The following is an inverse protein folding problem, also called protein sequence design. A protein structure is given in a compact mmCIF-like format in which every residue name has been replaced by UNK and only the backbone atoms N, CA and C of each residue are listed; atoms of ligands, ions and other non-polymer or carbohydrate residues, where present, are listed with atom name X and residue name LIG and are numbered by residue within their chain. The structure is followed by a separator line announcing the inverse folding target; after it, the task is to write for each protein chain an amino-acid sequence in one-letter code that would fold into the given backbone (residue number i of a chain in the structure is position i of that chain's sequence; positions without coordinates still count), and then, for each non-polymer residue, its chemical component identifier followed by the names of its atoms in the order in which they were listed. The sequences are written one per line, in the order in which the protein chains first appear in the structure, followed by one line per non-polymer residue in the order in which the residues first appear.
data_IF_238452986504
#
_entry.id   IF_238452986504
#
_cell.length_a   1.000
_cell.length_b   1.000
_cell.length_c   1.000
_cell.angle_alpha   90.00
_cell.angle_beta   90.00
_cell.angle_gamma   90.00
#
_symmetry.space_group_name_H-M   'P 1'
#
loop_
_entity.id
_entity.type
_entity.pdbx_description
1 polymer ?
#
# COMPACT_ATOMS: atom_id res chain seq x y z
N UNK A 1 3.52 -18.41 4.09
CA UNK A 1 3.83 -18.47 5.53
C UNK A 1 3.18 -17.25 6.46
N UNK A 2 3.05 -16.98 7.29
CA UNK A 2 2.90 -15.66 7.94
C UNK A 2 3.96 -15.18 8.61
N UNK A 3 3.77 -13.99 8.48
CA UNK A 3 4.89 -12.74 8.77
C UNK A 3 4.00 -11.42 9.35
N UNK A 4 4.88 -10.80 10.89
CA UNK A 4 4.43 -9.70 11.45
C UNK A 4 6.11 -8.99 11.40
N UNK A 5 5.32 -7.46 10.54
CA UNK A 5 6.10 -6.29 9.87
C UNK A 5 5.68 -5.33 10.70
N UNK A 6 6.49 -4.15 10.97
CA UNK A 6 6.29 -3.07 11.50
C UNK A 6 6.74 -2.03 10.18
N UNK A 7 5.94 -0.85 10.05
CA UNK A 7 6.19 0.10 9.43
C UNK A 7 6.45 1.02 10.33
N UNK A 8 7.30 1.90 9.88
CA UNK A 8 8.27 1.97 8.42
C UNK A 8 9.08 0.51 8.63
N UNK A 9 9.63 0.12 7.52
CA UNK A 9 9.99 -1.05 7.42
C UNK A 9 11.58 -0.90 6.50
N UNK A 10 12.64 -1.84 7.10
CA UNK A 10 13.56 -1.94 6.14
C UNK A 10 14.42 -2.61 5.01
N UNK A 11 14.82 -2.57 3.95
CA UNK A 11 14.39 -3.67 2.87
C UNK A 11 14.88 -5.28 3.92
N UNK A 12 15.90 -5.30 4.09
CA UNK A 12 15.86 -6.81 4.62
C UNK A 12 15.40 -7.45 5.24
N UNK A 13 13.75 -6.53 5.79
CA UNK A 13 12.86 -7.25 6.41
C UNK A 13 11.64 -7.86 5.32
N UNK A 14 11.49 -7.09 4.18
CA UNK A 14 10.82 -6.80 3.35
C UNK A 14 11.35 -8.26 1.94
N UNK A 15 12.63 -8.37 2.16
CA UNK A 15 13.29 -9.25 1.17
C UNK A 15 12.54 -10.67 1.64
N UNK A 16 12.66 -10.76 2.60
CA UNK A 16 11.93 -12.27 3.26
C UNK A 16 10.56 -12.74 3.35
N UNK A 17 9.67 -11.52 2.44
CA UNK A 17 8.18 -12.05 1.91
C UNK A 17 8.63 -12.29 0.56
N UNK A 18 7.74 -13.29 0.38
CA UNK A 18 7.99 -14.24 -1.30
C UNK A 18 5.69 -13.58 -1.23
N UNK A 19 5.82 -13.58 -2.73
CA UNK A 19 4.36 -13.88 -3.34
C UNK A 19 3.52 -14.89 -2.58
N UNK A 20 2.45 -14.41 -2.12
CA UNK A 20 1.44 -15.34 -1.47
C UNK A 20 1.74 -15.42 0.07
N UNK A 21 2.53 -15.07 0.57
CA UNK A 21 2.73 -15.01 2.06
C UNK A 21 1.24 -13.88 2.42
N UNK A 22 1.12 -14.72 4.21
CA UNK A 22 0.68 -13.49 4.81
C UNK A 22 1.18 -12.67 5.34
N UNK A 23 0.39 -11.45 5.37
CA UNK A 23 1.22 -10.35 6.32
C UNK A 23 0.28 -10.00 7.37
N UNK A 24 1.14 -9.48 8.54
CA UNK A 24 0.04 -8.99 9.62
C UNK A 24 1.17 -7.56 10.09
N UNK A 25 0.00 -6.43 9.26
CA UNK A 25 1.23 -5.21 9.29
C UNK A 25 0.75 -4.41 10.69
N UNK A 26 1.85 -3.93 11.48
CA UNK A 26 1.66 -2.66 12.79
C UNK A 26 2.72 -1.41 12.50
N UNK A 27 2.07 -0.64 13.17
CA UNK A 27 2.93 0.60 12.82
C UNK A 27 2.18 1.70 12.62
N UNK A 28 2.98 2.75 11.40
CA UNK A 28 2.53 3.96 10.86
C UNK A 28 2.29 3.69 9.22
N UNK A 29 0.75 4.03 8.92
CA UNK A 29 0.67 3.61 6.78
C UNK A 29 0.16 5.06 7.24
N UNK A 30 0.41 6.08 5.79
CA UNK A 30 -0.03 7.03 5.04
C UNK A 30 -1.18 6.83 4.29
N UNK A 31 -2.26 7.44 4.15
CA UNK A 31 -3.31 7.47 2.98
C UNK A 31 -2.89 8.07 1.84
N UNK A 32 -3.38 7.63 0.63
CA UNK A 32 -2.64 8.38 -0.27
C UNK A 32 -3.49 7.67 -1.32
N UNK A 33 -4.62 8.35 -2.49
CA UNK A 33 -4.96 8.17 -3.95
C UNK A 33 -4.12 8.98 -4.85
N UNK A 34 -5.16 9.12 -6.01
CA UNK A 34 -4.69 10.02 -7.01
C UNK A 34 -4.32 11.34 -6.91
N UNK A 35 -5.16 12.16 -5.96
CA UNK A 35 -5.01 13.66 -6.10
C UNK A 35 -4.24 13.72 -4.88
N UNK A 36 -3.46 12.65 -4.05
CA UNK A 36 -2.34 13.06 -3.15
C UNK A 36 -1.07 12.31 -3.89
N UNK A 37 -1.25 11.47 -4.49
CA UNK A 37 -0.19 10.94 -5.04
C UNK A 37 0.51 12.13 -6.79
N UNK A 38 -0.55 12.97 -7.07
CA UNK A 38 -0.55 13.32 -8.11
C UNK A 38 0.73 14.71 -7.43
N UNK A 39 -0.12 15.23 -6.30
CA UNK A 39 0.40 16.57 -5.20
C UNK A 39 2.06 15.97 -4.35
N UNK A 40 2.01 14.78 -4.31
CA UNK A 40 3.52 14.27 -3.64
C UNK A 40 4.41 14.46 -4.66
N UNK A 41 4.37 13.99 -6.20
CA UNK A 41 5.02 14.08 -7.58
C UNK A 41 5.41 15.50 -7.58
N UNK A 42 4.25 16.24 -7.58
CA UNK A 42 4.65 17.94 -7.99
C UNK A 42 5.55 18.38 -6.09
N UNK A 43 5.16 17.96 -5.29
CA UNK A 43 6.20 18.75 -4.28
C UNK A 43 7.76 18.40 -4.58
N UNK A 44 8.18 16.97 -5.23
CA UNK A 44 8.89 16.14 -5.73
C UNK A 44 9.77 16.96 -6.74
N UNK A 45 8.79 17.11 -7.60
CA UNK A 45 9.30 17.76 -9.10
C UNK A 45 9.80 19.61 -9.02
N UNK A 46 9.53 20.11 -7.94
CA UNK A 46 9.86 21.33 -7.07
C UNK A 46 10.91 20.99 -6.06
N UNK A 47 11.93 19.99 -5.60
CA UNK A 47 12.90 19.98 -5.00
C UNK A 47 12.34 19.78 -3.24
N UNK A 48 10.99 19.75 -3.37
CA UNK A 48 10.29 19.69 -1.91
C UNK A 48 10.59 18.94 -1.29
N UNK A 49 10.46 18.89 0.28
CA UNK A 49 9.81 17.64 1.13
C UNK A 49 8.23 17.70 1.07
N UNK A 50 8.10 16.18 0.79
CA UNK A 50 7.01 15.36 1.08
C UNK A 50 6.44 15.11 2.02
N UNK A 51 4.54 15.61 2.41
CA UNK A 51 4.42 15.82 3.26
C UNK A 51 4.20 14.71 4.86
N UNK A 52 5.26 13.96 4.33
CA UNK A 52 5.22 12.48 5.28
C UNK A 52 7.13 12.30 4.93
N UNK A 53 7.73 11.34 5.74
CA UNK A 53 9.13 10.96 5.21
C UNK A 53 8.86 9.70 4.73
N UNK A 54 9.22 9.48 3.45
CA UNK A 54 8.82 8.47 2.07
C UNK A 54 10.10 7.13 2.48
N UNK A 55 10.96 7.55 3.30
CA UNK A 55 11.75 6.45 3.89
C UNK A 55 11.32 5.20 4.69
N UNK A 56 11.01 4.35 3.62
CA UNK A 56 10.74 2.75 4.62
C UNK A 56 9.09 2.90 4.50
N UNK A 57 8.71 3.93 4.32
CA UNK A 57 7.53 4.11 4.68
C UNK A 57 6.44 3.25 3.66
N UNK A 58 4.70 2.57 4.63
CA UNK A 58 3.77 2.52 3.77
C UNK A 58 3.06 3.38 3.30
N UNK A 59 2.09 3.16 2.20
CA UNK A 59 1.32 3.88 1.87
C UNK A 59 0.00 2.87 1.41
N UNK A 60 -1.35 3.54 1.76
CA UNK A 60 -2.78 2.57 1.97
C UNK A 60 -2.93 3.33 0.62
N UNK A 61 -3.56 2.75 -0.20
CA UNK A 61 -4.41 2.67 -1.21
C UNK A 61 -6.20 3.56 -1.02
N UNK A 62 -6.41 4.34 -0.29
CA UNK A 62 -7.66 4.06 0.61
C UNK A 62 -8.22 5.59 0.90
N UNK A 63 -9.44 5.72 0.14
CA UNK A 63 -10.31 7.00 0.94
C UNK A 63 -11.46 6.57 1.68
N UNK A 64 -11.17 6.91 3.15
CA UNK A 64 -12.02 6.19 4.15
C UNK A 64 -13.25 6.92 3.59
N UNK A 65 -14.39 6.45 4.53
CA UNK A 65 -15.77 7.41 5.10
C UNK A 65 -15.27 7.60 6.35
N UNK A 66 -15.93 8.70 6.81
CA UNK A 66 -15.82 9.59 7.86
C UNK A 66 -15.72 9.11 9.07
N UNK A 67 -15.28 8.78 9.83
CA UNK A 67 -15.54 7.99 11.85
C UNK A 67 -16.90 8.60 11.92
N UNK A 68 -17.39 7.75 12.73
CA UNK A 68 -18.47 7.24 13.39
C UNK A 68 -18.25 7.39 14.57
N UNK A 69 -19.20 6.70 15.44
CA UNK A 69 -19.03 6.94 17.25
C UNK A 69 -18.42 5.76 17.54
N UNK A 70 -17.37 5.95 18.03
CA UNK A 70 -16.45 5.17 18.88
C UNK A 70 -15.40 4.53 17.82
N UNK A 71 -15.04 4.93 16.69
CA UNK A 71 -14.14 4.53 15.24
C UNK A 71 -13.72 6.21 15.41
N UNK A 72 -12.03 5.51 15.43
CA UNK A 72 -11.08 7.13 14.59
C UNK A 72 -11.47 6.77 13.16
N UNK A 73 -12.38 6.22 12.47
CA UNK A 73 -12.11 6.10 10.92
C UNK A 73 -13.13 5.12 10.84
N UNK A 74 -14.15 5.32 9.34
CA UNK A 74 -15.37 4.49 8.76
C UNK A 74 -14.47 3.43 8.32
N UNK A 75 -15.34 2.67 7.31
CA UNK A 75 -15.17 2.10 5.80
C UNK A 75 -13.49 2.21 5.62
N UNK A 76 -12.57 1.42 5.53
CA UNK A 76 -11.21 1.64 4.93
C UNK A 76 -11.08 0.70 3.95
N UNK A 77 -11.92 0.42 3.01
CA UNK A 77 -11.91 -0.35 2.23
C UNK A 77 -10.81 -0.08 0.92
N UNK A 78 -9.89 -0.92 0.16
CA UNK A 78 -8.38 -0.67 -0.84
C UNK A 78 -9.27 -0.12 -1.89
N UNK A 79 -8.46 0.73 -2.30
CA UNK A 79 -8.96 1.33 -4.21
C UNK A 79 -8.47 0.64 -5.07
N UNK A 80 -8.66 0.66 -6.55
CA UNK A 80 -7.69 -0.26 -7.43
C UNK A 80 -5.99 0.45 -7.78
N UNK A 81 -4.94 -0.32 -7.24
CA UNK A 81 -3.77 0.57 -7.32
C UNK A 81 -2.84 1.15 -8.67
N UNK A 82 -3.70 0.43 -10.06
CA UNK A 82 -3.54 1.13 -11.39
C UNK A 82 -3.67 2.07 -10.86
N UNK A 83 -4.90 2.69 -10.56
CA UNK A 83 -4.51 4.59 -10.76
C UNK A 83 -3.25 4.91 -10.18
N UNK A 84 -2.55 4.64 -9.61
CA UNK A 84 -1.34 5.29 -8.96
C UNK A 84 -0.27 4.79 -9.68
N UNK A 85 -0.18 4.06 -10.87
CA UNK A 85 0.42 3.31 -11.43
C UNK A 85 1.81 4.42 -12.10
N UNK A 86 1.50 5.92 -12.55
CA UNK A 86 2.10 7.03 -13.35
C UNK A 86 2.76 7.75 -12.39
N UNK A 87 2.43 7.67 -10.71
CA UNK A 87 3.16 8.14 -9.93
C UNK A 87 4.04 7.50 -9.07
N UNK A 88 3.37 6.17 -9.05
CA UNK A 88 4.18 4.73 -7.66
C UNK A 88 5.92 4.90 -8.47
N UNK A 89 6.57 5.49 -9.35
CA UNK A 89 8.01 4.49 -9.33
C UNK A 89 8.36 5.80 -9.00
N UNK A 90 8.45 6.99 -8.94
CA UNK A 90 8.61 8.41 -8.19
C UNK A 90 8.46 8.08 -6.75
N UNK A 91 7.56 7.87 -5.84
CA UNK A 91 7.77 7.88 -4.70
C UNK A 91 8.66 6.61 -4.09
N UNK A 92 8.74 4.88 -4.95
CA UNK A 92 9.68 4.20 -4.55
C UNK A 92 10.73 4.99 -4.92
N UNK A 93 10.98 5.56 -5.70
CA UNK A 93 12.88 6.23 -5.78
C UNK A 93 13.07 7.21 -4.57
N UNK A 94 11.54 7.73 -4.39
CA UNK A 94 12.01 8.40 -3.37
C UNK A 94 12.02 7.98 -1.96
N UNK A 95 11.84 6.90 -1.62
CA UNK A 95 11.89 5.74 -0.59
C UNK A 95 11.06 5.36 -0.12
N UNK A 96 9.92 5.20 -0.60
CA UNK A 96 8.49 4.14 -0.43
C UNK A 96 8.71 3.06 -0.78
N UNK A 97 8.23 2.01 0.78
CA UNK A 97 8.75 0.39 0.31
C UNK A 97 7.93 -0.17 0.49
N UNK A 98 6.40 0.11 0.96
CA UNK A 98 5.05 -1.00 1.31
C UNK A 98 3.95 0.10 0.23
N UNK A 99 3.57 -0.68 -0.47
CA UNK A 99 2.28 -0.34 -1.26
C UNK A 99 1.39 -1.28 -0.86
N UNK A 100 0.13 -0.66 -0.17
CA UNK A 100 -1.24 -1.32 0.34
C UNK A 100 -2.32 -1.12 -0.86
N UNK A 101 -3.15 -2.14 -1.65
CA UNK A 101 -4.44 -1.92 -2.37
C UNK A 101 -4.65 -3.04 -2.63
N UNK A 102 -5.26 -3.19 -3.86
CA UNK A 102 -6.31 -4.00 -5.02
C UNK A 102 -5.61 -3.78 -6.54
N UNK A 103 -5.93 -4.87 -7.18
CA UNK A 103 -5.67 -5.02 -8.36
C UNK A 103 -4.38 -4.89 -8.73
N UNK A 104 -4.01 -5.29 -10.01
CA UNK A 104 -2.91 -5.56 -10.46
C UNK A 104 -1.94 -4.08 -10.59
N UNK A 105 -0.79 -4.41 -11.33
CA UNK A 105 0.18 -3.24 -11.02
C UNK A 105 0.93 -3.32 -12.51
N UNK A 106 1.15 -1.99 -12.92
CA UNK A 106 2.35 -2.31 -14.41
C UNK A 106 3.40 -2.78 -13.80
N UNK A 107 4.20 -2.86 -15.92
CA UNK A 107 5.24 -3.59 -15.67
C UNK A 107 6.36 -2.38 -15.08
N UNK A 108 6.01 -1.47 -15.08
CA UNK A 108 7.15 -0.17 -14.46
C UNK A 108 7.04 -0.42 -12.96
N UNK A 109 5.51 -0.45 -12.83
CA UNK A 109 5.32 0.00 -11.31
C UNK A 109 6.21 -1.24 -10.79
N UNK A 110 6.44 -2.63 -11.50
CA UNK A 110 7.09 -4.18 -10.97
C UNK A 110 8.28 -3.74 -10.75
N UNK A 111 9.23 -3.11 -12.38
CA UNK A 111 10.46 -2.71 -11.97
C UNK A 111 11.07 -2.08 -11.07
N UNK A 112 10.61 -0.82 -10.99
CA UNK A 112 11.09 0.26 -9.47
C UNK A 112 10.81 -0.16 -8.61
N UNK A 113 9.87 -1.72 -8.07
CA UNK A 113 9.74 -2.50 -7.03
C UNK A 113 10.55 -2.88 -6.62
N UNK A 114 11.54 -3.68 -7.51
CA UNK A 114 12.43 -4.77 -7.46
C UNK A 114 14.29 -3.47 -7.48
N UNK A 115 13.92 -2.61 -8.24
CA UNK A 115 14.54 -1.99 -8.47
C UNK A 115 15.32 -1.27 -6.52
N UNK A 116 14.24 -0.91 -6.05
CA UNK A 116 13.79 -0.24 -4.77
C UNK A 116 13.99 -1.32 -3.01
N UNK A 117 13.80 -2.59 -3.84
CA UNK A 117 13.11 -3.69 -2.98
C UNK A 117 12.00 -3.40 -2.18
N UNK A 118 11.20 -2.66 -3.09
CA UNK A 118 9.41 -2.79 -2.24
C UNK A 118 8.99 -4.10 -2.44
N UNK A 119 7.61 -3.66 -1.67
CA UNK A 119 6.61 -4.88 -1.81
C UNK A 119 5.11 -4.16 -2.03
N UNK A 120 4.62 -4.84 -3.20
CA UNK A 120 3.13 -5.06 -3.03
C UNK A 120 2.13 -5.62 -2.53
N UNK A 121 1.00 -5.26 -1.22
CA UNK A 121 0.30 -5.96 -0.23
C UNK A 121 -0.74 -5.85 -0.72
N UNK A 122 -1.45 -6.77 -1.09
CA UNK A 122 -3.21 -7.05 -1.17
C UNK A 122 -3.68 -6.97 0.19
N UNK A 123 -5.13 -5.82 0.00
CA UNK A 123 -5.97 -5.72 0.86
C UNK A 123 -7.24 -6.33 -0.01
N UNK A 124 -8.18 -6.99 1.17
CA UNK A 124 -9.09 -7.90 0.52
C UNK A 124 -9.81 -6.51 0.35
N UNK A 125 -10.61 -7.02 -1.13
CA UNK A 125 -11.66 -5.92 -1.79
C UNK A 125 -13.10 -6.07 -0.84
N UNK A 126 -14.04 -5.35 -0.31
CA UNK A 126 -15.16 -6.12 0.09
C UNK A 126 -15.04 -5.77 1.78
N UNK A 127 -13.73 -5.74 2.35
CA UNK A 127 -13.64 -6.22 3.69
C UNK A 127 -12.78 -4.55 4.27
N UNK A 128 -13.76 -3.68 4.03
CA UNK A 128 -13.62 -2.06 4.19
C UNK A 128 -13.64 -2.03 6.14
N UNK A 129 -14.75 -2.93 6.49
CA UNK A 129 -15.00 -2.70 7.98
C UNK A 129 -13.69 -3.26 8.59
N UNK A 130 -13.16 -4.83 8.13
CA UNK A 130 -12.33 -5.44 8.91
C UNK A 130 -10.62 -4.88 8.72
N UNK A 131 -10.83 -4.05 7.71
CA UNK A 131 -9.57 -2.70 7.26
C UNK A 131 -9.78 -1.95 8.46
N UNK A 132 -10.38 -1.34 8.58
CA UNK A 132 -10.84 -0.32 9.83
C UNK A 132 -10.69 -0.99 11.09
N UNK A 133 -10.99 -1.82 11.63
CA UNK A 133 -10.88 -2.70 12.53
C UNK A 133 -9.39 -3.01 13.16
N UNK A 134 -8.58 -2.65 12.10
CA UNK A 134 -7.22 -2.59 12.38
C UNK A 134 -6.27 -1.34 12.33
N UNK A 135 -7.29 -0.32 12.14
CA UNK A 135 -6.81 1.07 12.70
C UNK A 135 -6.89 1.63 13.79
N UNK A 136 -6.50 1.84 14.91
CA UNK A 136 -6.41 2.58 15.84
C UNK A 136 -6.10 4.23 16.10
N UNK A 137 -5.82 4.54 15.43
CA UNK A 137 -5.60 5.86 15.47
C UNK A 137 -5.18 6.45 14.00
N UNK A 138 -6.06 7.57 13.59
CA UNK A 138 -6.30 8.13 11.86
C UNK A 138 -6.01 9.99 12.27
N UNK A 139 -4.94 10.33 11.79
CA UNK A 139 -4.71 11.89 11.79
C UNK A 139 -4.67 12.52 10.48
N UNK A 140 -5.18 13.96 10.24
CA UNK A 140 -5.26 14.27 9.30
C UNK A 140 -3.65 14.96 9.02
N UNK A 141 -2.78 14.36 7.76
CA UNK A 141 -1.74 14.99 7.52
C UNK A 141 -1.62 16.42 6.97
N UNK A 142 -2.01 16.41 5.78
CA UNK A 142 -2.39 17.57 4.86
C UNK A 142 -3.33 17.40 3.91
N UNK A 143 -3.91 18.66 3.04
CA UNK A 143 -4.88 18.58 1.85
C UNK A 143 -6.24 18.13 2.19
N UNK A 144 -6.43 18.75 3.62
CA UNK A 144 -7.80 18.50 4.04
C UNK A 144 -8.57 18.60 2.67
N UNK A 145 -8.44 19.89 1.80
CA UNK A 145 -9.09 20.13 0.45
C UNK A 145 -10.18 18.99 -0.23
N UNK A 146 -9.22 17.86 -0.36
CA UNK A 146 -9.23 16.38 -1.24
C UNK A 146 -10.14 15.89 -0.29
N UNK A 147 -10.34 15.74 0.79
CA UNK A 147 -11.25 14.96 1.72
C UNK A 147 -11.10 14.02 2.18
N UNK A 148 -11.83 12.80 1.65
CA UNK A 148 -11.32 11.16 1.77
C UNK A 148 -10.35 10.91 0.70
N UNK A 149 -9.79 11.78 0.04
CA UNK A 149 -8.13 11.70 -0.51
C UNK A 149 -6.98 12.40 0.22
N UNK A 150 -7.59 13.32 1.33
CA UNK A 150 -6.23 13.77 2.01
C UNK A 150 -5.78 12.43 2.47
N UNK A 151 -4.48 12.84 2.76
CA UNK A 151 -3.39 12.43 3.73
C UNK A 151 -3.53 12.42 5.05
N UNK A 152 -3.81 11.06 5.35
CA UNK A 152 -4.08 11.04 6.81
C UNK A 152 -2.45 9.41 7.16
N UNK A 153 -2.10 10.14 8.53
CA UNK A 153 -1.32 9.03 9.07
C UNK A 153 -2.26 7.79 9.97
N UNK A 154 -2.00 6.23 9.59
CA UNK A 154 -2.30 5.86 10.24
C UNK A 154 -1.96 5.00 11.43
N UNK A 155 -1.71 4.57 12.86
CA UNK A 155 -1.95 3.90 13.11
C UNK A 155 -2.08 2.91 13.09
N UNK A 156 -1.93 1.67 12.49
CA UNK A 156 -2.74 0.29 12.52
C UNK A 156 -1.60 -0.80 13.01
N UNK A 157 -2.73 -2.05 13.93
CA UNK A 157 -2.38 -2.91 14.56
C UNK A 157 -2.95 -4.50 13.49
N UNK A 158 -1.38 -5.15 13.45
CA UNK A 158 -2.28 -6.64 12.64
C UNK A 158 -3.02 -6.71 11.80
N UNK A 159 -2.73 -5.70 10.47
CA UNK A 159 -3.57 -5.09 9.57
C UNK A 159 -3.38 -6.30 8.63
N UNK A 160 -4.41 -7.40 8.20
CA UNK A 160 -4.46 -8.77 7.45
C UNK A 160 -4.11 -8.20 5.95
N UNK A 161 -2.72 -8.52 5.40
CA UNK A 161 -2.80 -8.33 4.16
C UNK A 161 -1.68 -9.24 3.19
N UNK A 162 -1.81 -9.43 2.41
CA UNK A 162 -1.20 -10.87 1.29
C UNK A 162 -0.57 -10.01 0.86
N UNK A 163 0.91 -10.99 0.26
CA UNK A 163 2.08 -10.35 -0.21
C UNK A 163 1.62 -10.77 -1.64
N UNK A 164 1.02 -9.84 -2.52
CA UNK A 164 0.56 -9.80 -4.20
C UNK A 164 2.21 -9.79 -4.89
N UNK A 165 2.95 -9.03 -4.66
CA UNK A 165 4.09 -9.08 -5.41
C UNK A 165 5.14 -8.56 -4.73
N UNK A 166 6.66 -9.62 -4.62
CA UNK A 166 7.45 -9.58 -3.84
C UNK A 166 8.13 -8.81 -4.38
N UNK A 167 9.75 -8.46 -3.43
CA UNK A 167 10.44 -7.39 -3.66
C UNK A 167 11.25 -8.14 -4.80
N UNK A 168 11.14 -9.33 -5.72
CA UNK A 168 11.84 -10.07 -6.29
C UNK A 168 11.38 -9.81 -7.88
N UNK A 169 9.81 -9.01 -7.66
CA UNK A 169 8.67 -9.25 -8.54
C UNK A 169 7.96 -9.54 -8.65
N UNK A 170 8.23 -11.18 -8.26
CA UNK A 170 7.43 -12.28 -8.22
C UNK A 170 6.05 -11.93 -8.42
N UNK A 171 5.13 -12.26 -8.79
CA UNK A 171 3.28 -11.44 -9.11
C UNK A 171 2.48 -12.77 -8.89
N UNK A 172 1.59 -12.57 -7.66
CA UNK A 172 0.65 -13.79 -7.51
C UNK A 172 -0.67 -13.99 -8.62
N UNK A 173 -0.70 -12.79 -8.90
CA UNK A 173 -2.00 -12.84 -9.95
C UNK A 173 -1.81 -13.65 -11.24
N UNK A 174 -0.40 -13.15 -11.51
CA UNK A 174 -0.11 -14.10 -12.47
C UNK A 174 0.63 -15.22 -12.18
N UNK A 175 0.87 -16.13 -11.54
CA UNK A 175 1.30 -17.40 -10.89
C UNK A 175 0.37 -17.65 -10.69
N UNK A 176 -1.32 -17.32 -10.03
CA UNK A 176 -1.93 -17.93 -9.83
C UNK A 176 -3.08 -18.45 -11.07
N UNK A 177 -3.07 -17.75 -11.85
CA UNK A 177 -3.55 -17.52 -13.42
C UNK A 177 -2.54 -18.90 -13.99
N UNK A 178 -1.57 -18.82 -14.01
CA UNK A 178 -0.87 -19.99 -14.41
C UNK A 178 -0.57 -21.07 -14.19
N UNK A 179 -0.91 -21.26 -12.77
CA UNK A 179 -1.38 -22.16 -12.11
C UNK A 179 -2.29 -23.14 -12.76
N UNK A 180 -3.97 -22.31 -12.25
CA UNK A 180 -4.93 -22.47 -12.94
C UNK A 180 -5.33 -23.06 -14.39
N UNK A 181 -4.40 -22.27 -15.24
CA UNK A 181 -4.70 -23.04 -17.01
C UNK A 181 -3.90 -24.74 -16.85
N UNK A 182 -2.65 -24.59 -16.17
CA UNK A 182 -2.07 -25.94 -15.93
C UNK A 182 -3.42 -27.46 -15.48
N UNK A 183 -3.88 -26.70 -14.71
CA UNK A 183 -4.80 -27.80 -14.15
C UNK A 183 -5.97 -27.95 -15.39
N UNK A 184 -6.87 -27.05 -15.35
CA UNK A 184 -7.71 -27.40 -17.09
C UNK A 184 -6.94 -27.51 -17.97
N UNK A 185 -6.05 -27.78 -18.42
CA UNK A 185 -5.87 -28.49 -19.72
C UNK A 185 -5.06 -30.07 -19.51
N UNK A 186 -5.21 -30.08 -17.95
CA UNK A 186 -5.38 -31.57 -17.94
C UNK A 186 -6.41 -32.66 -18.04
#
# INVERSE_FOLDING_TARGET
MEYRISAPACVQELRKLKAGDSVLLSGTVYTARDAAHKRICECLDRGEKPPFDLNGSAVYYVGPTPEHDGCCIGSAGPTTSGRMDDYSPRLLDAGLKIMIGKGNRSKDVVRSMVQNGAVYLAAIGGAGALMAASIEEAELVCWEDLGCEAVRRLKVKDMPLTVAIDSEGKDLYKLGRAQYLKEVEK
#
